data_IF_561725070239
#
_entry.id   IF_561725070239
#
_cell.length_a   1.000
_cell.length_b   1.000
_cell.length_c   1.000
_cell.angle_alpha   90.00
_cell.angle_beta   90.00
_cell.angle_gamma   90.00
#
_symmetry.space_group_name_H-M   'P 1'
#
loop_
_entity.id
_entity.type
_entity.pdbx_description
1 polymer ?
#
# COMPACT_ATOMS: atom_id res chain seq x y z
N UNK A 1 -17.66 -38.33 36.46
CA UNK A 1 -17.94 -37.21 36.32
C UNK A 1 -17.07 -36.62 34.98
N UNK A 2 -15.90 -37.19 34.16
CA UNK A 2 -15.17 -36.94 33.50
C UNK A 2 -15.87 -37.55 31.71
N UNK A 3 -16.59 -38.83 32.25
CA UNK A 3 -17.68 -39.35 31.03
C UNK A 3 -18.25 -38.81 30.65
N UNK A 4 -19.26 -37.66 31.44
CA UNK A 4 -20.39 -36.95 31.15
C UNK A 4 -20.04 -35.57 30.59
N UNK A 5 -19.07 -35.07 31.51
CA UNK A 5 -18.44 -33.89 30.26
C UNK A 5 -17.94 -33.81 29.19
N UNK A 6 -17.64 -35.43 28.78
CA UNK A 6 -17.07 -35.58 27.61
C UNK A 6 -18.21 -35.79 26.62
N UNK A 7 -19.51 -36.48 26.69
CA UNK A 7 -20.59 -36.39 26.04
C UNK A 7 -21.47 -35.47 26.13
N UNK A 8 -21.31 -34.45 27.21
CA UNK A 8 -22.15 -33.12 26.68
C UNK A 8 -21.05 -32.54 25.47
N UNK A 9 -19.54 -32.30 25.30
CA UNK A 9 -18.99 -31.82 24.99
C UNK A 9 -19.21 -32.68 23.20
N UNK A 10 -19.13 -33.60 23.03
CA UNK A 10 -19.84 -34.49 21.92
C UNK A 10 -21.52 -33.83 21.57
N UNK A 11 -21.87 -34.19 22.30
CA UNK A 11 -23.30 -33.63 22.20
C UNK A 11 -23.16 -31.94 21.50
N UNK A 12 -22.41 -31.17 22.04
CA UNK A 12 -22.36 -29.89 21.59
C UNK A 12 -21.68 -30.06 20.25
N UNK A 13 -20.79 -30.40 19.91
CA UNK A 13 -19.80 -30.96 19.00
C UNK A 13 -20.36 -31.33 17.60
N UNK A 14 -21.59 -32.12 18.23
CA UNK A 14 -22.50 -32.60 17.07
C UNK A 14 -23.73 -31.59 16.63
N UNK A 15 -24.43 -31.09 17.44
CA UNK A 15 -25.51 -30.23 17.67
C UNK A 15 -24.45 -28.81 16.60
N UNK A 16 -23.75 -28.43 17.29
CA UNK A 16 -23.22 -27.58 16.11
C UNK A 16 -22.42 -27.91 15.04
N UNK A 17 -22.15 -28.40 14.44
CA UNK A 17 -22.34 -29.46 13.14
C UNK A 17 -23.62 -29.45 12.49
N UNK A 18 -24.73 -30.10 12.95
CA UNK A 18 -25.77 -29.70 12.48
C UNK A 18 -26.71 -28.45 12.36
N UNK A 19 -26.18 -27.73 13.50
CA UNK A 19 -26.92 -26.15 13.34
C UNK A 19 -25.66 -25.50 12.14
N UNK A 20 -24.42 -25.63 11.81
CA UNK A 20 -23.66 -25.00 11.24
C UNK A 20 -24.09 -25.20 9.74
N UNK A 21 -24.49 -26.38 9.51
CA UNK A 21 -25.41 -26.75 8.56
C UNK A 21 -26.39 -25.99 7.51
N UNK A 22 -27.18 -25.68 9.12
CA UNK A 22 -28.53 -25.19 8.63
C UNK A 22 -28.54 -23.50 8.57
N UNK A 23 -27.51 -22.79 9.66
CA UNK A 23 -27.08 -21.81 9.93
C UNK A 23 -26.02 -20.96 9.05
N UNK A 24 -26.06 -20.58 8.06
CA UNK A 24 -25.22 -19.37 7.34
C UNK A 24 -24.02 -18.83 8.72
N UNK A 25 -22.79 -19.25 8.51
CA UNK A 25 -22.08 -17.90 9.11
C UNK A 25 -22.03 -16.58 8.52
N UNK A 26 -22.13 -15.51 9.40
CA UNK A 26 -22.10 -14.80 8.63
C UNK A 26 -20.99 -14.25 8.03
N UNK A 27 -21.57 -13.45 6.85
CA UNK A 27 -19.95 -12.85 6.26
C UNK A 27 -19.26 -11.99 6.77
N UNK A 28 -19.67 -11.03 7.50
CA UNK A 28 -18.60 -10.28 8.02
C UNK A 28 -19.18 -9.84 9.82
N UNK A 29 -17.85 -10.00 10.52
CA UNK A 29 -18.06 -10.18 12.03
C UNK A 29 -17.34 -9.20 12.48
N UNK A 30 -17.49 -8.41 13.75
CA UNK A 30 -16.59 -7.28 14.29
C UNK A 30 -16.65 -7.40 15.65
N UNK A 31 -15.11 -7.36 15.91
CA UNK A 31 -14.62 -8.43 17.03
C UNK A 31 -13.70 -7.18 17.59
N UNK A 32 -13.61 -6.86 18.78
CA UNK A 32 -12.38 -6.19 19.13
C UNK A 32 -11.73 -4.56 17.98
N UNK A 33 -13.30 -4.21 17.37
CA UNK A 33 -12.87 -2.56 16.62
C UNK A 33 -12.41 -3.15 15.45
N UNK A 34 -12.16 -4.37 15.11
CA UNK A 34 -11.70 -4.87 13.37
C UNK A 34 -12.80 -5.51 13.09
N UNK A 35 -12.82 -5.39 11.62
CA UNK A 35 -13.84 -5.98 10.82
C UNK A 35 -13.07 -7.52 10.09
N UNK A 36 -13.61 -8.85 10.35
CA UNK A 36 -13.61 -9.85 9.96
C UNK A 36 -14.43 -10.54 8.64
N UNK A 37 -13.64 -10.40 7.17
CA UNK A 37 -14.84 -11.14 6.19
C UNK A 37 -14.28 -12.22 6.33
N UNK A 38 -15.73 -13.56 6.04
CA UNK A 38 -15.70 -14.74 5.84
C UNK A 38 -15.69 -15.16 4.55
N UNK A 39 -13.88 -15.83 4.46
CA UNK A 39 -13.59 -16.46 3.23
C UNK A 39 -13.89 -17.71 2.86
N UNK A 40 -13.76 -18.19 1.62
CA UNK A 40 -14.14 -19.10 1.21
C UNK A 40 -13.56 -20.72 1.94
N UNK A 41 -12.63 -20.87 2.31
CA UNK A 41 -12.03 -21.79 3.18
C UNK A 41 -12.72 -21.73 4.69
N UNK A 42 -13.56 -20.86 5.00
CA UNK A 42 -14.46 -20.84 5.86
C UNK A 42 -13.78 -20.43 7.06
N UNK A 43 -12.55 -19.34 7.22
CA UNK A 43 -12.20 -19.14 7.84
C UNK A 43 -12.70 -17.35 7.83
N UNK A 44 -12.66 -16.66 9.25
CA UNK A 44 -12.54 -15.00 9.14
C UNK A 44 -10.92 -14.47 8.96
N UNK A 45 -10.71 -13.72 8.02
CA UNK A 45 -9.67 -12.35 8.09
C UNK A 45 -10.04 -11.27 8.25
N UNK A 46 -8.90 -10.89 8.90
CA UNK A 46 -9.84 -9.51 9.01
C UNK A 46 -9.03 -8.15 7.88
N UNK A 47 -10.36 -7.92 7.87
CA UNK A 47 -10.17 -6.27 7.02
C UNK A 47 -9.21 -5.08 7.47
N UNK A 48 -8.13 -5.57 6.08
CA UNK A 48 -7.00 -4.63 6.32
C UNK A 48 -7.13 -3.57 5.69
N UNK A 49 -8.39 -3.71 4.65
CA UNK A 49 -8.66 -2.52 4.20
C UNK A 49 -9.56 -1.97 4.19
N UNK A 50 -8.91 -0.44 4.41
CA UNK A 50 -9.92 0.74 4.93
C UNK A 50 -10.53 0.86 3.87
N UNK A 51 -12.06 1.15 3.91
CA UNK A 51 -12.86 1.66 3.03
C UNK A 51 -12.84 3.04 2.17
N UNK A 52 -11.89 3.60 2.91
CA UNK A 52 -11.26 5.23 2.75
C UNK A 52 -10.35 4.99 1.40
N UNK A 53 -9.48 4.34 1.38
CA UNK A 53 -8.42 3.33 1.01
C UNK A 53 -8.22 3.14 -0.60
N UNK A 54 -9.48 2.92 -0.91
CA UNK A 54 -9.52 2.14 -2.32
C UNK A 54 -8.97 2.81 -3.42
N UNK A 55 -9.17 4.20 -3.71
CA UNK A 55 -8.77 5.07 -4.49
C UNK A 55 -7.31 5.47 -4.74
N UNK A 56 -6.27 5.29 -3.90
CA UNK A 56 -5.14 5.84 -3.74
C UNK A 56 -4.12 5.22 -4.22
N UNK A 57 -4.07 5.61 -5.48
CA UNK A 57 -2.64 4.67 -6.45
C UNK A 57 -1.41 5.06 -5.78
N UNK A 58 -0.63 4.30 -5.30
CA UNK A 58 0.76 4.28 -4.70
C UNK A 58 1.76 3.64 -6.16
N UNK A 59 2.54 4.69 -6.25
CA UNK A 59 3.42 4.27 -7.44
C UNK A 59 5.13 4.02 -6.52
N UNK A 60 6.00 4.69 -7.60
CA UNK A 60 7.56 4.00 -7.39
C UNK A 60 8.14 4.92 -5.96
N UNK A 61 7.81 5.96 -6.06
CA UNK A 61 8.02 7.17 -4.57
C UNK A 61 7.26 6.61 -3.22
N UNK A 62 6.27 6.55 -3.31
CA UNK A 62 5.46 6.16 -2.34
C UNK A 62 5.77 5.14 -1.75
N UNK A 63 5.81 4.00 -2.56
CA UNK A 63 6.32 2.74 -1.88
C UNK A 63 7.42 2.33 -1.65
N UNK A 64 8.78 3.63 -2.16
CA UNK A 64 10.08 3.88 -1.32
C UNK A 64 9.77 4.63 -0.08
N UNK A 65 9.00 5.03 -0.13
CA UNK A 65 8.50 6.19 1.20
C UNK A 65 7.87 5.22 2.46
N UNK A 66 6.92 4.03 1.78
CA UNK A 66 6.59 3.31 2.70
C UNK A 66 7.56 2.22 3.24
N UNK A 67 8.59 1.49 2.57
CA UNK A 67 9.28 0.32 2.99
C UNK A 67 10.57 1.38 4.22
N UNK A 68 10.88 2.67 3.73
CA UNK A 68 11.86 3.42 5.15
C UNK A 68 10.85 3.23 6.36
N UNK A 69 9.87 4.10 6.15
CA UNK A 69 8.76 4.54 7.62
C UNK A 69 8.70 3.03 8.12
N UNK A 70 8.52 1.84 7.53
CA UNK A 70 8.40 0.64 8.02
C UNK A 70 9.12 0.34 9.02
N UNK A 71 10.82 0.49 8.23
CA UNK A 71 11.57 0.16 8.43
C UNK A 71 12.73 0.77 9.68
N UNK A 72 12.10 2.05 9.73
CA UNK A 72 12.90 3.24 10.60
C UNK A 72 11.99 3.86 11.39
N UNK A 73 10.88 4.33 11.42
CA UNK A 73 8.95 4.99 11.83
C UNK A 73 8.20 4.10 11.82
N UNK A 74 8.44 3.11 12.76
CA UNK A 74 7.34 1.89 13.03
C UNK A 74 6.06 2.75 13.39
N UNK A 75 6.72 3.45 14.39
CA UNK A 75 5.84 4.14 15.30
C UNK A 75 4.55 5.31 14.53
N UNK A 76 5.10 5.70 13.61
CA UNK A 76 4.23 6.65 12.69
C UNK A 76 3.39 5.80 11.84
N UNK A 77 4.29 4.78 11.61
CA UNK A 77 3.93 3.96 10.26
C UNK A 77 2.36 3.09 11.21
N UNK A 78 2.14 2.58 12.54
CA UNK A 78 1.53 2.28 13.53
C UNK A 78 0.48 3.17 13.63
N UNK A 79 0.95 4.44 13.72
CA UNK A 79 -0.19 5.35 13.92
C UNK A 79 -1.10 5.67 12.53
N UNK A 80 -0.51 6.11 11.53
CA UNK A 80 -1.16 6.29 10.51
C UNK A 80 -1.96 5.11 9.87
N UNK A 81 -1.94 3.64 9.95
CA UNK A 81 -2.45 2.47 9.94
C UNK A 81 -3.86 2.60 10.72
N UNK A 82 -3.60 2.81 12.09
CA UNK A 82 -4.64 3.37 12.87
C UNK A 82 -5.74 4.12 12.28
N UNK A 83 -5.21 5.32 11.98
CA UNK A 83 -5.90 6.57 12.09
C UNK A 83 -6.77 6.10 10.41
N UNK A 84 -5.73 5.38 9.68
CA UNK A 84 -6.55 5.18 8.28
C UNK A 84 -6.40 6.13 6.90
N UNK A 85 -4.82 7.15 7.75
CA UNK A 85 -4.54 7.86 6.80
C UNK A 85 -2.90 7.69 6.00
N UNK A 86 -2.95 6.15 6.05
CA UNK A 86 -1.36 5.62 5.66
C UNK A 86 -1.51 5.45 4.25
N UNK A 87 -2.29 5.04 3.13
CA UNK A 87 -2.68 5.10 1.92
C UNK A 87 -2.74 6.30 1.36
N UNK A 88 -3.26 7.31 1.49
CA UNK A 88 -3.63 8.94 1.42
C UNK A 88 -2.16 9.41 1.16
N UNK A 89 -1.67 9.09 2.42
CA UNK A 89 -0.16 9.52 3.02
C UNK A 89 0.81 9.75 2.07
N UNK A 90 0.84 8.19 1.63
CA UNK A 90 1.69 7.28 0.58
C UNK A 90 0.79 7.97 -0.88
N UNK A 91 -0.18 7.92 -0.94
CA UNK A 91 -0.32 8.69 -2.24
C UNK A 91 0.06 10.15 -2.62
N UNK A 92 -0.25 11.50 -1.65
CA UNK A 92 0.07 12.19 -1.46
C UNK A 92 2.11 12.43 -1.77
N UNK A 93 2.62 11.49 -1.02
CA UNK A 93 4.46 12.05 -0.95
C UNK A 93 4.39 11.31 -2.60
N UNK A 94 3.53 10.29 -3.43
CA UNK A 94 3.71 9.59 -4.70
C UNK A 94 4.07 11.17 -5.87
N UNK A 95 2.55 11.86 -5.46
CA UNK A 95 2.11 12.87 -6.81
C UNK A 95 3.09 13.92 -6.68
N UNK A 96 3.53 14.42 -5.10
CA UNK A 96 4.80 15.74 -5.07
C UNK A 96 6.04 15.10 -5.38
N UNK A 97 6.52 14.04 -5.28
CA UNK A 97 7.72 13.51 -5.94
C UNK A 97 7.46 13.34 -7.11
N UNK A 98 6.43 12.82 -7.86
CA UNK A 98 6.33 12.92 -9.49
C UNK A 98 6.32 14.16 -9.75
N UNK A 99 5.53 15.43 -9.35
CA UNK A 99 5.48 16.63 -9.49
C UNK A 99 6.94 16.90 -9.72
N UNK A 100 7.33 17.19 -8.78
CA UNK A 100 8.75 17.59 -8.33
C UNK A 100 9.83 17.02 -9.03
N UNK A 101 9.85 15.93 -9.35
CA UNK A 101 10.83 15.25 -10.67
C UNK A 101 10.61 15.93 -11.77
N UNK A 102 9.18 15.83 -12.74
CA UNK A 102 8.61 16.54 -14.00
C UNK A 102 9.62 18.09 -13.78
N UNK A 103 8.91 18.69 -13.14
CA UNK A 103 9.35 20.12 -12.92
C UNK A 103 10.99 20.37 -12.83
N UNK A 104 11.76 19.19 -12.03
CA UNK A 104 13.31 19.43 -11.80
C UNK A 104 13.80 18.61 -13.57
N UNK A 105 13.35 18.08 -14.10
CA UNK A 105 14.03 17.81 -15.64
C UNK A 105 13.56 18.57 -16.21
N UNK A 106 12.52 19.52 -16.15
CA UNK A 106 12.04 20.10 -17.37
C UNK A 106 13.20 21.41 -16.82
N UNK A 107 13.39 21.83 -15.67
CA UNK A 107 14.26 22.96 -15.21
C UNK A 107 15.50 22.87 -15.94
N UNK A 108 16.43 21.44 -15.83
CA UNK A 108 17.20 21.17 -16.47
C UNK A 108 17.69 20.81 -17.79
N UNK A 109 16.49 20.77 -18.27
CA UNK A 109 16.56 20.55 -20.19
C UNK A 109 16.60 21.77 -20.42
N UNK A 110 15.83 22.35 -19.91
CA UNK A 110 15.62 24.34 -20.51
C UNK A 110 17.23 24.82 -19.76
N UNK A 111 18.11 24.52 -18.65
CA UNK A 111 19.22 24.82 -18.40
C UNK A 111 20.15 24.33 -19.30
N UNK A 112 20.14 23.28 -20.32
CA UNK A 112 21.34 22.51 -20.89
C UNK A 112 20.96 22.42 -22.23
N UNK A 113 19.68 23.51 -22.46
CA UNK A 113 19.34 23.33 -24.08
C UNK A 113 18.82 21.88 -25.03
N UNK A 114 18.44 21.21 -24.23
CA UNK A 114 18.02 19.99 -24.13
C UNK A 114 16.56 20.15 -24.74
N UNK A 115 15.97 21.11 -26.12
CA UNK A 115 15.25 21.32 -26.87
C UNK A 115 14.47 20.26 -27.70
N UNK A 116 13.53 20.55 -28.06
CA UNK A 116 12.85 19.82 -29.11
C UNK A 116 13.76 19.79 -30.44
N UNK A 117 14.34 20.79 -31.04
CA UNK A 117 15.12 20.64 -32.42
C UNK A 117 16.15 19.95 -31.93
N UNK A 118 16.60 19.17 -31.11
CA UNK A 118 17.81 18.21 -30.77
C UNK A 118 16.96 17.01 -30.56
N UNK A 119 15.93 16.77 -30.59
CA UNK A 119 14.76 15.25 -30.66
C UNK A 119 14.75 15.59 -32.11
N UNK A 120 14.54 16.33 -33.50
CA UNK A 120 14.04 16.10 -34.20
C UNK A 120 15.93 15.89 -35.02
N UNK A 121 16.85 17.03 -34.77
CA UNK A 121 17.92 16.37 -35.38
C UNK A 121 18.71 15.20 -35.13
N UNK A 122 19.02 14.87 -33.49
CA UNK A 122 19.33 13.65 -33.47
C UNK A 122 18.75 13.08 -32.20
N UNK A 123 17.71 11.98 -32.53
CA UNK A 123 17.05 11.65 -31.20
C UNK A 123 17.73 10.10 -30.38
N UNK A 124 18.44 10.00 -30.99
CA UNK A 124 19.60 9.15 -29.80
C UNK A 124 20.22 9.50 -29.09
N UNK A 125 20.77 11.18 -29.19
CA UNK A 125 21.34 11.79 -27.66
C UNK A 125 19.91 12.34 -27.14
N UNK A 126 19.01 13.10 -27.84
CA UNK A 126 17.89 13.81 -27.05
C UNK A 126 17.60 12.71 -26.42
N UNK A 127 17.47 11.54 -26.36
CA UNK A 127 17.33 10.34 -25.25
C UNK A 127 17.45 10.07 -24.50
N UNK A 128 19.45 9.47 -24.71
CA UNK A 128 20.61 9.50 -23.81
C UNK A 128 20.21 10.84 -22.78
N UNK A 129 20.13 12.22 -23.16
CA UNK A 129 20.33 13.20 -22.04
C UNK A 129 19.42 13.45 -21.02
N UNK A 130 17.80 13.37 -21.69
CA UNK A 130 16.87 13.36 -21.06
C UNK A 130 16.96 11.81 -20.06
N UNK A 131 16.87 10.60 -20.23
CA UNK A 131 17.60 9.68 -19.45
C UNK A 131 18.13 9.98 -18.48
N UNK A 132 19.88 10.05 -18.77
CA UNK A 132 20.16 10.79 -17.60
C UNK A 132 19.92 11.95 -16.61
N UNK A 133 19.38 12.91 -17.49
CA UNK A 133 18.52 13.84 -16.40
C UNK A 133 17.63 12.95 -15.18
N UNK A 134 16.83 12.27 -15.98
CA UNK A 134 15.48 11.82 -14.87
C UNK A 134 16.33 11.03 -13.95
N UNK A 135 17.65 10.02 -14.20
CA UNK A 135 18.18 9.09 -13.81
C UNK A 135 18.75 9.57 -12.17
N UNK A 136 19.32 11.41 -12.93
CA UNK A 136 20.12 12.07 -11.29
C UNK A 136 18.95 12.54 -10.70
N UNK A 137 17.82 13.29 -11.24
CA UNK A 137 16.78 13.79 -10.53
C UNK A 137 15.92 12.71 -9.60
N UNK A 138 15.67 11.51 -10.77
CA UNK A 138 14.73 11.06 -9.32
C UNK A 138 15.67 9.97 -8.27
N UNK A 139 17.21 9.67 -8.95
CA UNK A 139 18.19 9.04 -7.67
C UNK A 139 17.96 10.54 -6.78
N UNK A 140 18.10 11.46 -6.95
CA UNK A 140 18.10 12.40 -5.47
C UNK A 140 16.75 12.42 -4.79
N UNK A 141 16.14 12.24 -5.39
CA UNK A 141 14.39 12.19 -4.81
C UNK A 141 14.40 11.09 -4.03
N UNK A 142 14.41 9.95 -4.43
CA UNK A 142 14.92 8.88 -3.92
C UNK A 142 15.43 8.18 -2.64
N UNK A 143 16.57 9.80 -2.96
CA UNK A 143 17.56 9.26 -1.52
C UNK A 143 17.14 9.97 -0.45
N UNK A 144 16.14 11.02 -0.85
CA UNK A 144 15.20 12.31 0.27
C UNK A 144 14.54 11.11 1.19
N UNK A 145 13.96 10.70 0.29
CA UNK A 145 12.44 9.81 0.84
C UNK A 145 12.92 8.76 1.40
N UNK A 146 14.30 8.18 1.60
CA UNK A 146 14.95 7.39 2.70
C UNK A 146 15.31 7.78 3.97
N UNK A 147 15.80 9.43 3.94
CA UNK A 147 16.47 10.01 4.64
C UNK A 147 15.20 11.18 5.67
N UNK A 148 14.42 11.19 5.65
CA UNK A 148 13.05 11.81 5.88
C UNK A 148 11.93 11.07 6.85
#
# INVERSE_FOLDING_TARGET
>A
MMREELQDMRQMEEVSTGDLEEQELPEVIEENGLIYHLAEDGCYYPDLTFEQETDYPIGKYGLIRAEYMWEHKAHEYRMMLQDGTWNRYLHEVDEECHQEVELAVKRIMEKEGVEEWLKAENPMEWVRRVNGIKANVEGEVERRLRFL
#
